data_IF_219898676962
#
_entry.id   IF_219898676962
#
_cell.length_a   1.000
_cell.length_b   1.000
_cell.length_c   1.000
_cell.angle_alpha   90.00
_cell.angle_beta   90.00
_cell.angle_gamma   90.00
#
_symmetry.space_group_name_H-M   'P 1'
#
loop_
_entity.id
_entity.type
_entity.pdbx_description
1 polymer ?
#
# COMPACT_ATOMS: atom_id res chain seq x y z
N UNK A 1 21.41 46.33 -9.38
CA UNK A 1 21.19 45.10 -9.46
C UNK A 1 21.47 44.37 -8.38
N UNK A 2 20.55 43.67 -7.65
CA UNK A 2 21.63 42.36 -6.77
C UNK A 2 22.45 41.72 -7.25
N UNK A 3 23.88 41.49 -6.61
CA UNK A 3 24.43 40.61 -7.37
C UNK A 3 23.93 39.22 -7.29
N UNK A 4 24.19 38.17 -8.37
CA UNK A 4 23.57 36.52 -8.56
C UNK A 4 23.68 35.88 -7.08
N UNK A 5 25.37 36.10 -6.74
CA UNK A 5 26.04 35.61 -5.61
C UNK A 5 25.13 36.06 -4.39
N UNK A 6 24.88 36.47 -3.93
CA UNK A 6 23.91 37.78 -2.87
C UNK A 6 22.75 37.11 -2.63
N UNK A 7 22.19 36.72 -3.78
CA UNK A 7 20.41 36.38 -3.87
C UNK A 7 20.73 34.84 -3.99
N UNK A 8 22.10 33.85 -4.23
CA UNK A 8 22.10 32.66 -4.16
C UNK A 8 22.01 32.45 -2.51
N UNK A 9 23.02 33.17 -2.10
CA UNK A 9 23.14 33.12 -0.32
C UNK A 9 22.04 33.61 0.34
N UNK A 10 21.28 34.64 -0.13
CA UNK A 10 19.93 34.61 -0.02
C UNK A 10 18.67 33.53 -0.03
N UNK A 11 18.66 32.75 -0.75
CA UNK A 11 17.94 31.63 -1.11
C UNK A 11 18.50 30.75 -0.14
N UNK A 12 20.01 29.96 0.21
CA UNK A 12 20.35 29.05 0.88
C UNK A 12 19.79 29.49 2.83
N UNK A 13 19.91 30.95 2.77
CA UNK A 13 19.37 31.46 4.47
C UNK A 13 18.47 30.76 4.20
N UNK A 14 17.54 31.04 3.60
CA UNK A 14 15.69 31.00 3.72
C UNK A 14 15.56 29.85 3.27
N UNK A 15 16.37 28.97 2.40
CA UNK A 15 15.75 27.62 2.60
C UNK A 15 16.21 26.75 4.26
N UNK A 16 17.54 27.25 4.88
CA UNK A 16 17.49 26.75 6.29
C UNK A 16 16.20 27.26 7.11
N UNK A 17 15.74 27.97 6.69
CA UNK A 17 14.89 28.45 7.78
C UNK A 17 13.24 28.21 7.38
N UNK A 18 12.99 28.18 5.98
CA UNK A 18 11.79 27.79 5.72
C UNK A 18 11.31 26.32 4.85
N UNK A 19 10.98 25.54 5.11
CA UNK A 19 10.42 23.93 4.58
C UNK A 19 10.02 24.47 3.00
N UNK A 20 9.08 25.50 3.16
CA UNK A 20 9.09 25.69 1.16
C UNK A 20 9.92 26.62 0.62
N UNK A 21 10.99 27.25 0.94
CA UNK A 21 11.96 27.76 0.78
C UNK A 21 13.02 27.00 0.21
N UNK A 22 13.22 25.90 1.18
CA UNK A 22 13.88 24.43 0.84
C UNK A 22 13.57 24.00 -0.45
N UNK A 23 12.12 23.20 -0.30
CA UNK A 23 11.54 22.82 -1.64
C UNK A 23 12.10 24.05 -3.23
N UNK A 24 11.64 25.08 -2.87
CA UNK A 24 11.88 26.15 -4.68
C UNK A 24 13.53 26.03 -4.61
N UNK A 25 14.33 26.09 -3.62
CA UNK A 25 15.79 26.16 -4.00
C UNK A 25 16.47 25.03 -4.46
N UNK A 26 16.16 23.62 -4.02
CA UNK A 26 16.33 22.45 -4.44
C UNK A 26 15.84 22.02 -5.79
N UNK A 27 14.56 22.58 -5.99
CA UNK A 27 13.50 21.80 -7.07
C UNK A 27 12.71 23.00 -7.68
N UNK A 28 13.41 24.21 -8.24
CA UNK A 28 12.43 25.73 -8.42
C UNK A 28 11.15 24.94 -9.32
N UNK A 29 11.73 24.39 -10.65
CA UNK A 29 10.77 24.04 -11.41
C UNK A 29 9.53 23.00 -11.26
N UNK A 30 9.74 22.26 -9.95
CA UNK A 30 8.19 21.83 -8.92
C UNK A 30 7.45 22.65 -8.33
N UNK A 31 8.29 23.14 -7.00
CA UNK A 31 7.96 24.19 -6.36
C UNK A 31 7.98 25.96 -6.45
N UNK A 32 6.86 26.28 -7.34
CA UNK A 32 6.69 27.71 -7.74
C UNK A 32 5.87 28.49 -7.15
N UNK A 33 5.78 29.70 -7.13
CA UNK A 33 4.60 30.13 -6.50
C UNK A 33 3.23 30.49 -6.92
N UNK A 34 3.09 29.81 -8.53
CA UNK A 34 1.80 29.71 -8.58
C UNK A 34 1.27 28.26 -8.05
N UNK A 35 1.87 27.16 -7.64
CA UNK A 35 1.46 26.20 -6.63
C UNK A 35 0.92 26.46 -5.29
N UNK A 36 -0.07 27.57 -5.06
CA UNK A 36 -0.06 27.80 -3.55
C UNK A 36 -0.55 26.47 -2.77
N UNK A 37 -0.81 24.95 -3.10
CA UNK A 37 -1.78 24.39 -2.57
C UNK A 37 0.14 23.94 -1.67
N UNK A 38 1.11 23.42 -2.93
CA UNK A 38 2.59 23.00 -2.68
C UNK A 38 2.71 23.87 -1.08
N UNK A 39 2.92 25.30 -0.94
CA UNK A 39 3.17 26.35 -0.14
C UNK A 39 2.66 26.04 1.19
N UNK A 40 1.05 25.52 0.98
CA UNK A 40 0.29 25.33 2.10
C UNK A 40 0.48 24.44 2.64
N UNK A 41 1.21 23.44 2.05
CA UNK A 41 1.32 21.63 2.65
C UNK A 41 2.68 22.59 3.12
N UNK A 42 3.66 22.67 2.53
CA UNK A 42 5.13 23.00 3.12
C UNK A 42 4.85 23.54 4.78
N UNK A 43 3.90 24.98 4.37
CA UNK A 43 4.24 25.92 5.36
C UNK A 43 3.55 25.47 6.86
N UNK A 44 2.35 24.23 6.37
CA UNK A 44 1.57 23.25 7.69
C UNK A 44 2.81 22.40 8.69
N UNK A 45 3.64 21.30 7.06
CA UNK A 45 4.11 20.95 7.90
C UNK A 45 5.37 21.15 8.52
N UNK A 46 5.65 22.04 8.14
CA UNK A 46 6.82 23.34 8.97
C UNK A 46 6.11 23.85 10.62
N UNK A 47 4.75 24.41 10.17
CA UNK A 47 4.30 24.68 11.87
C UNK A 47 4.28 23.52 12.54
N UNK A 48 4.12 22.10 12.46
CA UNK A 48 3.70 21.17 12.80
C UNK A 48 4.65 20.58 13.48
N UNK A 49 6.03 21.16 12.86
CA UNK A 49 7.00 19.89 13.20
C UNK A 49 7.78 21.10 14.38
N UNK A 50 7.77 22.49 14.17
CA UNK A 50 7.73 23.51 15.40
C UNK A 50 7.28 23.09 16.54
N UNK A 51 6.09 23.19 16.12
CA UNK A 51 5.15 23.21 17.56
C UNK A 51 5.23 21.92 18.39
N UNK A 52 5.83 21.96 19.53
CA UNK A 52 6.31 20.85 20.76
C UNK A 52 4.92 20.27 21.37
N UNK A 53 3.77 20.58 21.13
CA UNK A 53 2.67 20.26 22.05
C UNK A 53 2.08 19.42 21.38
N UNK A 54 2.32 19.21 19.58
CA UNK A 54 1.63 18.34 18.48
C UNK A 54 2.66 17.30 17.88
N UNK A 55 1.96 15.78 18.52
CA UNK A 55 2.90 14.77 17.58
C UNK A 55 2.52 14.02 16.62
N UNK A 56 1.08 14.39 16.00
CA UNK A 56 0.73 13.65 14.95
C UNK A 56 -0.09 14.60 14.04
N UNK A 57 0.49 14.53 12.48
CA UNK A 57 -0.18 15.23 11.74
C UNK A 57 -0.29 14.10 10.30
N UNK A 58 -1.95 14.24 9.96
CA UNK A 58 -2.35 13.50 8.94
C UNK A 58 -2.38 14.25 7.68
N UNK A 59 -1.51 14.23 6.54
CA UNK A 59 -1.86 14.55 5.23
C UNK A 59 -2.22 14.44 4.62
N UNK A 60 -3.54 14.15 4.01
CA UNK A 60 -4.48 13.85 2.72
C UNK A 60 -4.09 14.47 1.63
N UNK A 61 -3.46 13.63 0.48
CA UNK A 61 -3.21 14.46 -1.02
C UNK A 61 -3.74 13.56 -1.94
N UNK A 62 -4.49 13.72 -3.17
CA UNK A 62 -5.09 13.13 -4.06
C UNK A 62 -3.58 12.53 -4.63
N UNK A 63 -3.62 11.33 -5.48
CA UNK A 63 -2.91 11.01 -6.52
C UNK A 63 -1.92 11.81 -7.59
N UNK A 64 -0.46 11.81 -7.44
CA UNK A 64 0.34 12.82 -8.47
C UNK A 64 0.60 14.30 -7.86
N UNK A 65 -0.22 14.39 -6.61
CA UNK A 65 0.07 16.07 -5.83
C UNK A 65 1.10 15.49 -4.89
N UNK A 66 2.38 15.12 -5.46
CA UNK A 66 3.74 15.56 -4.82
C UNK A 66 3.45 14.81 -3.14
N UNK A 67 2.64 14.40 -2.61
CA UNK A 67 3.22 13.13 -1.67
C UNK A 67 4.60 13.18 -1.13
N UNK A 68 4.70 11.87 -1.75
CA UNK A 68 6.12 10.98 -1.19
C UNK A 68 7.55 11.72 -1.91
N UNK A 69 7.68 13.31 -2.80
CA UNK A 69 7.85 13.58 -2.80
C UNK A 69 8.66 14.57 -1.59
N UNK A 70 7.67 15.50 -1.50
CA UNK A 70 7.43 15.86 0.14
C UNK A 70 7.46 15.60 1.32
N UNK A 71 7.64 13.96 1.43
CA UNK A 71 7.48 13.53 2.53
C UNK A 71 9.50 13.07 2.44
N UNK A 72 10.28 12.96 1.41
CA UNK A 72 11.21 13.04 1.05
C UNK A 72 12.32 14.34 1.49
N UNK A 73 11.63 15.29 1.23
CA UNK A 73 12.23 16.47 1.44
C UNK A 73 12.19 16.97 2.75
N UNK A 74 10.88 16.31 3.32
CA UNK A 74 10.82 16.61 4.82
C UNK A 74 12.01 16.14 5.59
N UNK A 75 12.31 15.18 5.44
CA UNK A 75 13.71 14.15 6.23
C UNK A 75 14.66 14.77 5.74
N UNK A 76 15.07 15.39 4.34
CA UNK A 76 16.44 16.02 4.48
C UNK A 76 16.37 17.32 4.88
N UNK A 77 15.58 18.15 4.59
CA UNK A 77 15.02 19.47 5.88
C UNK A 77 15.84 19.39 7.45
N UNK A 78 14.93 18.32 7.61
CA UNK A 78 14.81 18.28 9.15
C UNK A 78 16.71 17.44 9.56
N UNK A 79 16.77 17.05 8.56
CA UNK A 79 18.34 16.40 8.84
C UNK A 79 19.61 17.03 8.81
N UNK A 80 18.77 18.11 7.63
CA UNK A 80 19.88 19.47 7.55
C UNK A 80 19.51 20.61 8.14
N UNK A 81 19.04 20.81 8.59
CA UNK A 81 18.60 22.02 10.56
C UNK A 81 19.12 21.47 11.78
N UNK A 82 19.07 20.01 12.16
CA UNK A 82 19.49 19.25 12.83
C UNK A 82 20.06 17.97 12.63
N UNK A 83 21.78 17.87 12.40
CA UNK A 83 22.41 16.79 11.83
C UNK A 83 22.12 15.40 12.98
N UNK A 84 21.83 15.51 13.94
CA UNK A 84 21.72 14.76 15.08
C UNK A 84 19.94 14.27 15.01
N UNK A 85 19.26 14.41 13.95
CA UNK A 85 17.63 14.45 13.89
C UNK A 85 17.81 12.52 13.32
N UNK A 86 17.15 12.15 13.82
CA UNK A 86 16.82 10.38 13.50
C UNK A 86 15.70 10.55 12.96
N UNK A 87 15.38 9.86 11.70
CA UNK A 87 14.18 9.33 10.95
C UNK A 87 14.17 8.30 10.38
N UNK A 88 12.63 8.12 10.33
CA UNK A 88 12.54 6.41 10.21
C UNK A 88 11.42 6.77 9.15
N UNK A 89 11.91 6.57 7.83
CA UNK A 89 11.16 6.10 6.63
C UNK A 89 10.08 5.26 6.48
N UNK A 90 8.89 5.41 6.41
CA UNK A 90 7.89 4.05 5.94
C UNK A 90 7.27 4.36 4.67
N UNK A 91 7.28 2.96 3.85
CA UNK A 91 6.42 3.07 2.05
C UNK A 91 5.79 1.80 2.86
N UNK A 92 5.32 1.34 1.98
CA UNK A 92 4.35 -0.30 1.70
C UNK A 92 5.14 -1.19 1.39
N UNK A 93 6.32 -1.36 0.37
CA UNK A 93 7.25 -1.93 0.86
C UNK A 93 8.26 -1.89 1.02
N UNK A 94 9.45 -3.38 0.98
CA UNK A 94 10.80 -2.81 1.76
C UNK A 94 11.86 -1.91 0.44
N UNK A 95 11.16 -2.53 -0.67
CA UNK A 95 11.82 -2.19 -1.59
C UNK A 95 11.77 -1.09 -2.24
N UNK A 96 10.62 -0.33 -2.08
CA UNK A 96 10.05 1.17 -2.39
C UNK A 96 10.66 2.27 -1.14
N UNK A 97 10.76 1.45 -0.13
CA UNK A 97 11.38 2.39 1.03
C UNK A 97 12.94 2.57 0.65
N UNK A 98 13.55 1.62 0.13
CA UNK A 98 14.83 1.03 -0.13
C UNK A 98 15.31 1.83 -0.86
N UNK A 99 13.95 2.50 -1.90
CA UNK A 99 14.29 3.48 -2.97
C UNK A 99 13.82 4.85 -2.91
N UNK A 100 13.32 5.08 -1.62
CA UNK A 100 13.34 6.41 -1.29
C UNK A 100 14.21 6.54 -0.20
N UNK A 101 14.95 6.41 0.53
CA UNK A 101 16.26 6.28 1.40
C UNK A 101 17.12 6.21 0.31
N UNK A 102 17.16 5.80 -1.10
CA UNK A 102 18.87 5.96 -1.76
C UNK A 102 18.38 7.21 -2.37
N UNK A 103 17.12 7.42 -2.71
CA UNK A 103 16.79 8.80 -3.33
C UNK A 103 17.42 9.83 -2.85
N UNK A 104 17.06 10.10 -0.67
CA UNK A 104 17.44 10.96 -0.15
C UNK A 104 18.76 11.24 0.47
N UNK A 105 19.42 10.16 0.33
CA UNK A 105 20.91 9.83 0.16
C UNK A 105 21.65 10.51 -0.88
N UNK A 106 21.25 10.14 -1.84
CA UNK A 106 21.53 10.53 -3.14
C UNK A 106 21.25 12.48 -3.58
N UNK A 107 20.46 12.85 -2.87
CA UNK A 107 20.30 14.40 -2.87
C UNK A 107 20.83 14.74 -1.87
N UNK A 108 21.47 14.37 -0.51
CA UNK A 108 22.42 14.80 0.15
C UNK A 108 23.67 15.09 -0.26
N UNK A 109 24.05 14.04 -0.78
CA UNK A 109 24.99 14.01 -1.57
C UNK A 109 25.43 14.90 -3.53
N UNK A 110 24.53 15.89 -3.62
CA UNK A 110 24.30 16.55 -4.24
C UNK A 110 24.11 15.99 -5.61
N UNK A 111 24.20 14.45 -6.00
CA UNK A 111 23.73 14.02 -7.33
C UNK A 111 22.75 14.52 -7.51
N UNK A 112 21.39 14.45 -6.38
CA UNK A 112 20.03 14.88 -7.33
C UNK A 112 19.56 15.94 -6.89
N UNK A 113 19.18 17.06 -7.87
CA UNK A 113 18.28 18.44 -7.23
C UNK A 113 17.93 18.66 -8.52
N UNK A 114 16.91 19.85 -8.90
CA UNK A 114 16.37 19.92 -9.73
C UNK A 114 16.60 21.38 -10.77
N UNK A 115 16.77 21.39 -12.26
CA UNK A 115 17.19 22.11 -13.14
C UNK A 115 17.21 23.64 -12.56
N UNK A 116 18.17 23.93 -12.34
CA UNK A 116 18.19 25.37 -11.41
C UNK A 116 18.46 25.40 -10.18
N UNK A 117 18.30 24.14 -9.92
CA UNK A 117 18.60 24.26 -7.96
C UNK A 117 19.33 24.64 -7.52
N UNK A 118 19.83 24.75 -6.66
CA UNK A 118 21.04 24.70 -5.53
C UNK A 118 21.16 23.20 -4.85
N UNK A 119 22.32 22.32 -4.89
CA UNK A 119 22.77 21.12 -4.72
C UNK A 119 22.57 21.24 -2.83
N UNK A 120 22.14 20.67 -2.40
CA UNK A 120 21.59 19.97 -0.75
C UNK A 120 23.23 20.10 -0.44
N UNK A 121 24.57 19.89 -0.66
CA UNK A 121 25.52 20.20 0.36
C UNK A 121 26.38 21.35 0.13
N UNK A 122 25.21 22.54 -1.06
CA UNK A 122 25.40 24.25 -0.41
C UNK A 122 24.39 24.56 0.30
N UNK A 123 23.69 24.03 0.71
CA UNK A 123 22.35 24.51 1.42
C UNK A 123 22.82 23.77 2.88
N UNK A 124 22.92 22.62 2.83
CA UNK A 124 23.57 22.45 4.43
C UNK A 124 24.60 21.58 4.56
N UNK A 125 26.11 22.09 4.83
CA UNK A 125 27.29 21.86 3.97
C UNK A 125 27.71 20.84 5.34
N UNK A 126 27.09 20.71 6.93
CA UNK A 126 27.52 20.21 7.85
C UNK A 126 26.80 18.77 7.81
N UNK A 127 25.60 18.67 7.11
CA UNK A 127 25.10 17.55 7.41
C UNK A 127 25.16 16.92 5.82
N UNK A 128 26.59 15.59 5.81
CA UNK A 128 27.32 14.72 5.23
C UNK A 128 27.08 13.38 5.75
N UNK A 129 26.90 12.67 4.77
CA UNK A 129 26.68 11.18 4.70
C UNK A 129 28.42 10.50 5.62
N UNK A 130 28.04 10.05 6.30
CA UNK A 130 28.99 8.88 6.90
C UNK A 130 29.81 8.12 6.17
N UNK A 131 30.99 8.09 5.79
CA UNK A 131 31.69 7.03 5.03
C UNK A 131 31.07 5.54 5.70
N UNK A 132 31.32 4.11 5.04
CA UNK A 132 31.20 3.34 5.41
C UNK A 132 30.10 2.75 6.18
N UNK A 133 29.14 3.32 6.23
CA UNK A 133 28.05 3.60 7.34
C UNK A 133 26.62 3.35 6.47
N UNK A 134 26.91 3.27 5.28
CA UNK A 134 25.44 3.70 4.35
C UNK A 134 25.43 1.95 3.70
N UNK A 135 23.77 1.77 3.54
CA UNK A 135 23.30 0.87 3.18
C UNK A 135 21.87 1.50 2.07
N UNK A 136 21.02 0.60 1.41
CA UNK A 136 20.19 1.00 1.04
C UNK A 136 18.97 1.69 1.90
N UNK A 137 18.66 0.98 3.21
CA UNK A 137 17.67 1.02 3.92
C UNK A 137 18.18 1.87 5.22
N UNK A 138 19.41 2.08 5.65
CA UNK A 138 19.85 3.17 6.43
C UNK A 138 21.18 3.32 6.58
N UNK A 139 21.70 4.45 7.01
CA UNK A 139 23.05 5.37 6.95
C UNK A 139 23.02 6.39 7.62
N UNK A 140 24.03 7.04 7.99
CA UNK A 140 24.24 7.85 8.87
C UNK A 140 24.99 9.21 8.77
N UNK A 141 24.78 10.14 8.86
CA UNK A 141 25.20 11.53 9.08
C UNK A 141 27.04 12.08 9.66
N UNK A 142 27.96 12.26 9.58
CA UNK A 142 29.01 12.26 10.21
C UNK A 142 28.43 13.25 11.72
N UNK A 143 29.22 13.10 12.68
CA UNK A 143 28.83 12.95 14.24
C UNK A 143 27.62 12.58 14.66
N UNK A 144 26.51 11.65 13.99
CA UNK A 144 26.21 10.49 14.66
C UNK A 144 26.31 9.49 15.27
N UNK A 145 25.79 8.93 16.17
CA UNK A 145 25.90 8.08 16.95
C UNK A 145 25.39 6.66 16.55
N UNK A 146 24.06 6.59 16.01
CA UNK A 146 23.11 6.46 15.84
C UNK A 146 22.09 6.78 14.07
N UNK A 147 21.93 5.30 13.44
CA UNK A 147 21.24 6.14 12.25
C UNK A 147 20.57 7.07 11.95
N UNK A 148 20.90 8.18 11.53
CA UNK A 148 20.28 9.67 10.76
C UNK A 148 18.89 8.98 10.20
N UNK A 149 19.15 7.88 9.45
CA UNK A 149 17.96 7.73 8.68
C UNK A 149 17.59 6.37 8.10
N UNK A 150 16.77 5.82 8.22
CA UNK A 150 16.24 4.23 8.30
C UNK A 150 15.04 4.33 7.14
N UNK A 151 15.34 3.36 6.48
CA UNK A 151 13.76 2.90 5.88
C UNK A 151 13.17 1.77 6.13
N UNK A 152 11.95 1.53 5.83
CA UNK A 152 11.15 0.30 6.70
C UNK A 152 9.80 -0.16 5.80
N UNK A 153 8.73 -0.99 6.30
CA UNK A 153 8.08 -1.62 5.84
C UNK A 153 6.88 -1.99 6.65
N UNK A 154 5.57 -2.34 6.91
CA UNK A 154 4.80 -3.01 7.66
C UNK A 154 5.77 -4.76 7.83
N UNK A 155 5.88 -5.27 6.46
CA UNK A 155 6.88 -6.17 6.29
C UNK A 155 8.11 -6.43 6.75
N UNK A 156 8.59 -5.45 7.04
CA UNK A 156 10.51 -5.14 7.78
C UNK A 156 10.38 -5.02 8.94
N UNK A 157 11.41 -5.87 9.57
CA UNK A 157 11.88 -5.56 10.70
C UNK A 157 12.42 -4.59 11.54
N UNK A 158 11.85 -4.25 11.95
CA UNK A 158 12.73 -3.20 12.51
C UNK A 158 13.23 -3.48 13.84
N UNK A 159 14.96 -3.51 14.09
CA UNK A 159 15.14 -3.77 15.49
C UNK A 159 16.11 -2.76 15.96
N UNK A 160 16.49 -1.86 17.17
CA UNK A 160 17.83 -1.27 17.58
C UNK A 160 17.63 0.04 17.08
N UNK A 161 16.74 0.57 16.60
CA UNK A 161 16.47 2.07 15.98
C UNK A 161 15.68 2.82 16.62
N UNK A 162 16.10 3.90 17.02
CA UNK A 162 15.13 5.02 17.94
C UNK A 162 15.10 6.02 16.32
N UNK A 163 13.82 7.30 16.73
CA UNK A 163 13.83 8.20 15.55
C UNK A 163 12.95 9.14 16.61
N UNK A 164 13.36 10.19 16.32
CA UNK A 164 12.42 11.44 17.10
C UNK A 164 11.61 11.88 15.80
N UNK A 165 11.52 11.04 14.14
CA UNK A 165 10.77 11.31 13.50
C UNK A 165 10.05 10.66 12.42
N UNK A 166 8.87 10.29 12.44
CA UNK A 166 8.29 9.10 11.41
C UNK A 166 7.60 9.92 10.09
N UNK A 167 8.29 9.14 9.39
CA UNK A 167 7.60 9.42 8.00
C UNK A 167 6.41 8.86 7.18
N UNK A 168 5.36 8.30 7.39
CA UNK A 168 4.82 7.41 6.69
C UNK A 168 4.21 7.73 5.50
N UNK A 169 4.74 7.23 4.46
CA UNK A 169 4.20 7.33 2.82
C UNK A 169 3.52 6.28 2.26
N UNK A 170 1.87 6.29 2.26
CA UNK A 170 1.21 5.38 1.11
C UNK A 170 1.72 4.32 1.75
N UNK A 171 1.44 3.75 2.80
CA UNK A 171 1.43 2.56 3.34
C UNK A 171 0.14 1.55 2.72
N UNK A 172 -0.71 1.94 2.13
CA UNK A 172 -1.52 0.42 1.11
C UNK A 172 -1.36 0.73 0.28
N UNK A 173 -1.23 -0.48 -0.44
CA UNK A 173 -0.42 -0.93 -1.85
C UNK A 173 -1.13 -0.65 -2.98
N UNK A 174 -2.41 -0.63 -2.84
CA UNK A 174 -3.92 -0.74 -3.80
C UNK A 174 -5.12 -1.00 -3.01
N UNK A 175 -6.42 -0.83 -3.96
CA UNK A 175 -6.95 -0.87 -3.62
C UNK A 175 -8.08 -2.47 -3.17
N UNK A 176 -7.16 -3.57 -3.08
CA UNK A 176 -7.58 -5.04 -2.79
C UNK A 176 -7.41 -4.88 -1.39
N UNK A 177 -6.08 -4.55 -0.91
CA UNK A 177 -5.35 -4.33 0.47
C UNK A 177 -6.50 -3.47 1.17
N UNK A 178 -6.71 -2.22 0.70
CA UNK A 178 -7.63 -1.08 1.22
C UNK A 178 -8.85 -1.89 1.45
N UNK A 179 -9.36 -3.14 0.71
CA UNK A 179 -10.55 -3.43 0.94
C UNK A 179 -10.26 -4.68 2.12
N UNK A 180 -9.48 -5.18 2.87
CA UNK A 180 -8.88 -6.55 3.20
C UNK A 180 -8.66 -5.36 5.04
N UNK A 181 -10.10 -5.82 5.59
CA UNK A 181 -9.70 -5.49 7.20
C UNK A 181 -8.82 -5.88 8.43
N UNK A 182 -8.13 -7.15 7.49
CA UNK A 182 -7.17 -7.47 8.54
C UNK A 182 -5.91 -7.23 7.97
N UNK A 183 -5.81 -6.92 7.05
CA UNK A 183 -4.29 -5.99 6.26
C UNK A 183 -4.59 -4.28 7.00
N UNK A 184 -5.46 -3.99 6.84
CA UNK A 184 -5.45 -2.99 7.50
C UNK A 184 -5.54 -2.75 8.80
N UNK A 185 -5.52 -3.68 9.67
CA UNK A 185 -5.41 -3.80 11.21
C UNK A 185 -4.01 -3.73 11.21
N UNK A 186 -3.47 -4.79 10.71
CA UNK A 186 -1.98 -5.57 10.62
C UNK A 186 -1.14 -3.94 10.43
N UNK A 187 -1.89 -2.65 9.72
CA UNK A 187 -1.06 -1.54 9.56
C UNK A 187 -1.33 -1.01 10.63
N UNK A 188 -2.57 -0.95 11.01
CA UNK A 188 -2.45 -0.16 12.60
C UNK A 188 -1.66 -0.81 13.78
N UNK A 189 -1.44 -2.17 13.86
CA UNK A 189 -1.21 -2.88 14.54
C UNK A 189 0.84 -2.93 14.42
N UNK A 190 1.20 -2.51 13.53
CA UNK A 190 2.52 -2.60 13.20
C UNK A 190 2.82 -0.99 13.51
N UNK A 191 1.71 0.14 13.69
CA UNK A 191 2.15 1.10 14.37
C UNK A 191 2.39 1.18 15.46
N UNK A 192 1.45 0.09 16.36
CA UNK A 192 1.24 0.82 17.72
C UNK A 192 2.22 -0.24 18.24
N UNK A 193 2.82 -1.61 17.63
CA UNK A 193 3.72 -2.18 18.34
C UNK A 193 5.29 -2.03 17.88
N UNK A 194 5.67 -1.55 16.94
CA UNK A 194 6.76 -1.32 16.10
C UNK A 194 6.81 0.14 16.29
N UNK A 195 6.30 0.90 15.35
CA UNK A 195 6.86 2.03 15.38
C UNK A 195 7.02 2.70 16.18
N UNK A 196 5.78 2.91 16.96
CA UNK A 196 5.25 3.45 18.44
C UNK A 196 6.76 3.11 19.59
N UNK A 197 6.65 1.78 19.78
CA UNK A 197 7.96 1.63 20.42
C UNK A 197 9.59 2.46 20.10
N UNK A 198 9.64 2.61 19.07
CA UNK A 198 10.80 3.23 18.70
C UNK A 198 10.91 4.57 18.79
N UNK A 199 10.09 5.22 19.61
CA UNK A 199 10.02 7.10 20.17
C UNK A 199 11.09 6.80 21.18
N UNK A 200 11.63 8.25 21.22
CA UNK A 200 12.81 8.63 22.01
C UNK A 200 12.38 9.86 23.01
N UNK A 201 11.98 9.32 24.00
CA UNK A 201 11.57 10.63 24.67
C UNK A 201 10.45 10.75 24.61
N UNK A 202 9.73 11.89 25.25
CA UNK A 202 8.55 12.82 24.62
C UNK A 202 8.71 13.95 23.57
N UNK A 203 9.76 14.12 22.42
CA UNK A 203 10.06 14.52 21.88
C UNK A 203 9.82 13.82 20.67
N UNK A 204 8.74 13.66 20.18
CA UNK A 204 8.70 12.76 18.58
C UNK A 204 7.75 13.04 18.03
N UNK A 205 7.30 12.89 16.47
CA UNK A 205 6.90 13.47 15.22
C UNK A 205 5.87 12.34 14.39
N UNK A 206 4.99 11.87 14.38
CA UNK A 206 4.76 11.18 13.29
C UNK A 206 3.71 11.89 12.21
N UNK A 207 4.25 11.73 10.70
CA UNK A 207 3.68 12.29 10.08
C UNK A 207 3.45 11.35 8.73
N UNK A 208 1.92 11.63 8.60
CA UNK A 208 0.95 10.20 7.97
C UNK A 208 1.05 11.05 6.67
N UNK A 209 1.65 11.17 5.56
CA UNK A 209 1.66 11.46 4.09
C UNK A 209 0.44 10.53 2.81
N UNK A 210 -0.71 10.45 3.10
CA UNK A 210 -1.28 9.48 2.55
C UNK A 210 -2.41 9.97 1.80
N UNK A 211 -2.81 9.08 0.77
CA UNK A 211 -4.07 8.92 0.14
C UNK A 211 -5.01 8.26 0.97
N UNK A 212 -6.46 8.60 1.22
CA UNK A 212 -7.36 7.86 1.95
C UNK A 212 -7.66 6.69 1.10
N UNK A 213 -7.76 5.78 1.59
CA UNK A 213 -8.53 4.22 1.22
C UNK A 213 -9.58 3.83 1.51
N UNK A 214 -9.70 4.28 2.96
CA UNK A 214 -10.54 3.17 3.93
C UNK A 214 -11.38 4.09 5.12
N UNK A 215 -12.52 4.06 5.68
CA UNK A 215 -12.75 4.92 7.17
C UNK A 215 -11.75 4.63 8.16
N UNK A 216 -11.49 3.28 7.69
CA UNK A 216 -10.26 2.74 9.15
C UNK A 216 -9.38 2.26 8.62
N UNK A 217 -8.53 3.00 7.41
CA UNK A 217 -7.18 3.20 6.87
C UNK A 217 -6.31 3.44 8.23
N UNK A 218 -4.79 3.21 8.35
CA UNK A 218 -4.32 4.02 8.82
C UNK A 218 -4.64 5.40 9.54
N UNK A 219 -4.61 5.73 8.25
CA UNK A 219 -5.08 7.83 8.82
C UNK A 219 -6.50 7.56 9.83
N UNK A 220 -7.25 7.09 9.48
CA UNK A 220 -8.48 7.14 10.07
C UNK A 220 -8.38 6.65 11.70
N UNK A 221 -7.73 5.75 11.61
CA UNK A 221 -7.26 4.84 13.06
C UNK A 221 -6.72 6.10 13.90
N UNK A 222 -5.53 6.67 13.38
CA UNK A 222 -4.96 8.11 14.08
C UNK A 222 -5.57 8.85 14.44
N UNK A 223 -6.83 9.41 13.36
CA UNK A 223 -7.69 10.64 13.71
C UNK A 223 -8.90 9.63 15.08
N UNK A 224 -8.97 8.82 14.80
CA UNK A 224 -10.13 7.84 15.27
C UNK A 224 -9.15 7.58 17.41
N UNK A 225 -8.19 7.44 17.31
CA UNK A 225 -7.39 6.93 18.58
C UNK A 225 -7.30 8.43 19.26
N UNK A 226 -6.54 9.46 18.35
CA UNK A 226 -5.98 11.14 19.02
C UNK A 226 -6.69 12.05 18.94
N UNK A 227 -8.13 12.02 18.31
CA UNK A 227 -8.72 12.84 17.86
C UNK A 227 -8.85 14.41 17.52
N UNK A 228 -8.59 15.66 18.91
CA UNK A 228 -8.17 16.68 18.63
C UNK A 228 -6.73 16.94 18.53
N UNK A 229 -6.06 16.29 19.29
CA UNK A 229 -4.24 15.79 19.16
C UNK A 229 -3.64 15.86 17.91
N UNK A 230 -4.62 15.64 16.65
CA UNK A 230 -3.79 15.31 15.36
C UNK A 230 -4.53 16.61 14.82
N UNK A 231 -2.78 17.06 13.94
CA UNK A 231 -3.59 17.84 12.88
C UNK A 231 -3.89 16.89 11.75
N UNK A 232 -5.23 17.34 11.38
CA UNK A 232 -5.42 16.21 10.03
C UNK A 232 -6.02 17.29 8.91
N UNK A 233 -5.48 17.22 8.17
CA UNK A 233 -5.57 17.64 6.45
C UNK A 233 -5.98 17.25 5.64
N UNK A 234 -7.05 17.10 4.99
CA UNK A 234 -7.80 16.86 3.32
C UNK A 234 -8.05 17.78 2.29
N UNK A 235 -7.08 17.32 1.47
CA UNK A 235 -7.01 17.86 -0.01
C UNK A 235 -8.19 17.79 -0.99
N UNK A 236 -9.24 17.55 -1.25
CA UNK A 236 -9.48 17.14 -2.76
C UNK A 236 -9.10 17.71 -3.83
N UNK A 237 -9.22 16.99 -4.80
CA UNK A 237 -8.60 17.21 -5.84
C UNK A 237 -9.72 18.63 -6.68
N UNK A 238 -10.99 18.47 -6.42
CA UNK A 238 -11.59 19.53 -6.84
C UNK A 238 -13.15 19.49 -5.51
N UNK A 239 -13.05 21.12 -5.52
CA UNK A 239 -13.69 21.77 -4.67
C UNK A 239 -14.97 22.80 -5.61
N UNK A 240 -16.18 22.60 -5.63
CA UNK A 240 -17.17 23.39 -5.75
C UNK A 240 -16.72 24.12 -7.36
N UNK A 241 -16.10 23.07 -8.73
CA UNK A 241 -15.46 23.21 -9.75
C UNK A 241 -14.55 23.63 -9.76
N UNK A 242 -13.46 24.01 -8.61
CA UNK A 242 -12.40 24.84 -8.77
C UNK A 242 -11.38 23.57 -8.42
N UNK A 243 -10.48 22.96 -9.93
CA UNK A 243 -9.28 22.34 -9.36
C UNK A 243 -8.38 22.50 -8.14
N UNK A 244 -7.82 21.72 -7.28
CA UNK A 244 -7.04 21.84 -6.07
C UNK A 244 -5.53 22.42 -6.66
N UNK A 245 -4.97 21.95 -7.88
CA UNK A 245 -3.97 22.03 -8.44
C UNK A 245 -3.89 21.88 -10.37
N UNK A 246 -4.84 22.72 -11.03
CA UNK A 246 -4.81 22.49 -12.37
C UNK A 246 -3.64 22.03 -13.64
N UNK A 247 -2.20 22.80 -13.03
CA UNK A 247 -0.87 22.31 -13.62
C UNK A 247 -0.68 21.03 -13.21
N UNK A 248 -1.30 20.32 -12.26
CA UNK A 248 -0.83 18.78 -11.84
C UNK A 248 -2.11 18.14 -12.33
N UNK A 249 -3.47 18.09 -11.98
CA UNK A 249 -4.80 17.18 -12.44
C UNK A 249 -5.54 18.22 -13.29
N UNK A 250 -5.83 18.39 -14.30
CA UNK A 250 -6.84 19.21 -15.52
C UNK A 250 -8.31 18.63 -15.27
N UNK A 251 -9.12 19.41 -15.17
CA UNK A 251 -11.19 19.50 -15.34
C UNK A 251 -10.51 17.92 -16.31
N UNK A 252 -10.25 17.81 -17.43
CA UNK A 252 -10.46 16.56 -18.31
C UNK A 252 -9.89 15.92 -18.19
N UNK A 253 -8.74 15.59 -17.39
CA UNK A 253 -7.93 14.19 -16.45
C UNK A 253 -8.76 14.02 -15.34
N UNK A 254 -9.71 14.47 -14.79
CA UNK A 254 -10.39 14.47 -13.84
C UNK A 254 -11.99 13.69 -14.12
N UNK A 255 -12.44 14.14 -15.55
CA UNK A 255 -13.79 13.72 -15.83
C UNK A 255 -13.12 12.29 -16.56
N UNK A 256 -11.91 12.04 -17.21
CA UNK A 256 -11.55 10.75 -17.45
C UNK A 256 -11.29 9.77 -16.28
N UNK A 257 -11.04 10.15 -15.07
CA UNK A 257 -10.40 9.42 -14.39
C UNK A 257 -12.00 9.02 -13.60
N UNK A 258 -13.18 10.08 -13.39
CA UNK A 258 -14.68 9.57 -13.11
C UNK A 258 -15.37 9.08 -14.07
N UNK A 259 -14.46 8.37 -15.40
CA UNK A 259 -15.79 7.35 -15.87
C UNK A 259 -14.62 5.77 -15.75
N UNK A 260 -13.45 6.33 -15.95
CA UNK A 260 -12.76 5.18 -15.67
C UNK A 260 -12.66 3.97 -14.35
N UNK A 261 -12.43 4.87 -13.26
CA UNK A 261 -12.48 4.87 -11.91
C UNK A 261 -13.40 3.68 -11.49
N UNK A 262 -13.80 2.88 -9.72
CA UNK A 262 -14.48 2.81 -9.71
C UNK A 262 -15.04 3.95 -8.64
N UNK A 263 -16.00 4.46 -8.08
CA UNK A 263 -16.83 5.92 -7.82
C UNK A 263 -15.88 5.59 -5.66
N UNK A 264 -16.25 4.21 -5.79
CA UNK A 264 -15.42 4.31 -4.02
C UNK A 264 -13.90 4.96 -4.16
N UNK A 265 -13.16 4.51 -4.92
CA UNK A 265 -12.01 4.35 -5.30
C UNK A 265 -11.68 6.03 -5.85
N UNK A 266 -12.70 6.38 -6.22
CA UNK A 266 -12.47 8.00 -6.84
C UNK A 266 -12.87 9.07 -5.36
N UNK A 267 -13.87 8.83 -4.71
CA UNK A 267 -14.47 9.11 -3.54
C UNK A 267 -13.01 9.42 -2.51
N UNK A 268 -12.66 8.31 -1.90
CA UNK A 268 -11.17 8.07 -0.99
C UNK A 268 -10.40 8.60 -1.61
N UNK A 269 -9.70 8.25 -2.82
CA UNK A 269 -8.23 8.67 -3.50
C UNK A 269 -8.15 10.37 -3.87
N UNK A 270 -9.50 10.17 -4.16
CA UNK A 270 -9.35 11.89 -5.01
C UNK A 270 -10.15 13.01 -4.23
N UNK A 271 -11.01 12.61 -3.49
CA UNK A 271 -12.09 13.32 -2.88
C UNK A 271 -10.99 13.42 -1.14
N UNK A 272 -10.95 11.93 -0.64
CA UNK A 272 -9.80 11.68 0.56
C UNK A 272 -11.24 11.20 1.59
N UNK A 273 -12.38 11.17 0.94
CA UNK A 273 -13.53 11.07 1.51
C UNK A 273 -14.09 9.57 1.37
N UNK A 274 -13.70 8.61 2.14
CA UNK A 274 -13.90 6.87 2.23
C UNK A 274 -14.92 6.74 2.00
N UNK A 275 -15.43 6.24 1.87
CA UNK A 275 -16.98 5.46 2.60
C UNK A 275 -17.06 4.26 2.40
N UNK A 276 -17.80 3.53 3.72
CA UNK A 276 -17.88 2.20 3.95
C UNK A 276 -18.73 1.38 2.64
N UNK A 277 -18.50 0.32 2.38
CA UNK A 277 -19.12 -0.16 1.46
C UNK A 277 -20.58 -0.83 2.32
N UNK A 278 -21.80 -1.04 2.82
CA UNK A 278 -22.01 -1.30 3.36
C UNK A 278 -23.00 -2.95 2.66
N UNK A 279 -23.50 -3.83 3.29
CA UNK A 279 -23.58 -4.77 2.45
C UNK A 279 -22.62 -5.79 2.35
N UNK A 280 -21.52 -5.79 2.15
CA UNK A 280 -20.45 -6.70 1.78
C UNK A 280 -20.45 -7.94 2.82
N UNK A 281 -20.51 -9.14 2.23
CA UNK A 281 -20.40 -10.32 2.31
C UNK A 281 -19.24 -10.68 3.38
N UNK A 282 -18.20 -10.46 2.84
CA UNK A 282 -16.45 -11.02 3.22
C UNK A 282 -15.79 -9.49 4.08
N UNK A 283 -15.31 -8.98 5.02
CA UNK A 283 -14.73 -7.70 5.44
C UNK A 283 -13.05 -8.23 5.53
N UNK A 284 -12.88 -9.72 5.18
CA UNK A 284 -11.64 -9.99 4.65
C UNK A 284 -10.61 -11.67 5.21
N UNK A 285 -9.58 -11.99 5.10
CA UNK A 285 -9.91 -13.53 5.38
C UNK A 285 -8.48 -13.11 6.41
N UNK A 286 -8.28 -14.09 7.21
CA UNK A 286 -7.25 -14.13 8.12
C UNK A 286 -6.24 -14.93 7.80
N UNK A 287 -4.48 -14.54 7.39
CA UNK A 287 -3.93 -15.58 6.79
C UNK A 287 -3.07 -16.54 7.67
N UNK A 288 -2.70 -17.81 7.13
CA UNK A 288 -1.91 -18.76 7.89
C UNK A 288 0.21 -18.47 8.17
N UNK A 289 0.06 -18.57 8.56
CA UNK A 289 1.67 -18.47 9.16
C UNK A 289 2.19 -19.74 9.25
N UNK A 290 1.78 -21.12 9.47
CA UNK A 290 2.69 -22.23 9.27
C UNK A 290 1.39 -23.32 9.28
N UNK A 291 1.47 -23.78 8.18
CA UNK A 291 0.77 -25.19 7.51
C UNK A 291 0.75 -25.98 8.98
N UNK A 292 -0.80 -26.60 9.09
CA UNK A 292 -1.16 -28.18 9.86
C UNK A 292 -0.01 -28.75 8.76
N UNK A 293 0.22 -30.29 9.62
CA UNK A 293 0.51 -31.03 8.74
C UNK A 293 -0.69 -32.16 8.58
N UNK A 294 -0.91 -31.66 6.96
CA UNK A 294 -1.97 -32.44 6.74
C UNK A 294 -2.18 -33.03 5.52
N UNK A 295 -2.28 -34.62 5.96
CA UNK A 295 -2.67 -36.11 4.83
C UNK A 295 -3.39 -35.85 3.18
N UNK A 296 -4.52 -35.14 2.89
CA UNK A 296 -5.18 -34.97 2.48
C UNK A 296 -5.37 -33.45 1.80
N UNK A 297 -5.29 -33.49 0.41
CA UNK A 297 -5.54 -32.05 -0.11
C UNK A 297 -6.66 -31.75 -1.33
N UNK A 298 -6.93 -31.22 -0.96
CA UNK A 298 -8.84 -31.23 -2.17
C UNK A 298 -8.94 -29.74 -2.91
N UNK A 299 -9.34 -30.15 -4.30
CA UNK A 299 -9.41 -28.84 -5.01
C UNK A 299 -10.87 -28.80 -5.21
N UNK A 300 -11.31 -27.65 -5.44
CA UNK A 300 -12.65 -27.80 -6.18
C UNK A 300 -12.42 -26.17 -7.13
N UNK A 301 -13.03 -26.74 -8.54
CA UNK A 301 -13.03 -25.91 -9.94
C UNK A 301 -14.08 -25.51 -9.84
N UNK A 302 -14.81 -24.12 -10.21
CA UNK A 302 -15.96 -23.51 -10.56
C UNK A 302 -15.77 -23.13 -11.96
N UNK A 303 -15.92 -23.93 -12.74
CA UNK A 303 -16.05 -23.68 -14.39
C UNK A 303 -16.55 -23.02 -15.08
N UNK A 304 -16.08 -21.98 -15.45
CA UNK A 304 -16.86 -20.57 -16.20
C UNK A 304 -17.47 -21.32 -17.58
N UNK A 305 -18.55 -20.66 -17.59
CA UNK A 305 -19.53 -20.89 -19.24
C UNK A 305 -19.18 -20.14 -19.78
N UNK A 306 -19.17 -19.97 -21.26
CA UNK A 306 -18.63 -19.48 -21.97
C UNK A 306 -19.16 -18.07 -22.30
N UNK A 307 -17.65 -16.81 -22.15
CA UNK A 307 -17.78 -15.60 -22.18
C UNK A 307 -17.09 -14.61 -21.30
N UNK A 308 -17.58 -13.78 -20.23
CA UNK A 308 -17.33 -13.24 -19.52
C UNK A 308 -16.83 -13.61 -18.20
N UNK A 309 -17.28 -14.54 -17.64
CA UNK A 309 -16.83 -15.61 -16.18
C UNK A 309 -15.64 -15.98 -16.26
N UNK A 310 -15.31 -15.86 -14.76
CA UNK A 310 -13.88 -16.15 -14.38
C UNK A 310 -14.08 -18.07 -14.05
N UNK A 311 -12.94 -18.58 -14.62
CA UNK A 311 -13.01 -20.32 -13.94
C UNK A 311 -12.18 -19.60 -12.22
N UNK A 312 -12.90 -20.67 -11.44
CA UNK A 312 -12.25 -20.45 -9.90
C UNK A 312 -11.56 -21.69 -9.86
N UNK A 313 -10.21 -22.24 -9.51
CA UNK A 313 -10.08 -23.33 -8.91
C UNK A 313 -8.68 -23.38 -7.87
N UNK A 314 -9.72 -23.77 -6.60
CA UNK A 314 -8.78 -23.21 -4.86
C UNK A 314 -8.35 -24.68 -4.58
N UNK A 315 -7.12 -24.68 -4.28
CA UNK A 315 -6.40 -25.74 -3.68
C UNK A 315 -6.43 -25.32 -1.79
N UNK A 316 -7.07 -26.65 -0.82
CA UNK A 316 -7.46 -26.52 0.21
C UNK A 316 -7.11 -28.14 1.18
N UNK A 317 -6.66 -27.94 2.30
CA UNK A 317 -6.81 -29.13 3.11
C UNK A 317 -7.92 -29.00 4.27
N UNK A 318 -8.29 -29.42 5.07
CA UNK A 318 -9.11 -29.53 6.19
C UNK A 318 -8.46 -29.76 7.44
N UNK A 319 -8.18 -28.85 8.33
CA UNK A 319 -7.57 -28.91 10.27
C UNK A 319 -8.36 -28.60 10.82
N UNK A 320 -9.15 -29.65 11.94
CA UNK A 320 -9.57 -28.45 13.37
C UNK A 320 -11.03 -27.80 12.84
N UNK A 321 -11.84 -28.27 11.66
CA UNK A 321 -12.91 -27.47 11.35
C UNK A 321 -12.40 -25.80 10.73
N UNK A 322 -11.13 -26.09 10.32
CA UNK A 322 -10.75 -25.11 9.52
C UNK A 322 -10.35 -25.61 8.17
N UNK A 323 -10.40 -24.38 7.15
CA UNK A 323 -10.21 -24.41 6.00
C UNK A 323 -8.56 -23.89 5.55
N UNK A 324 -7.52 -24.57 5.00
CA UNK A 324 -6.53 -23.41 4.86
C UNK A 324 -6.09 -23.68 3.26
N UNK A 325 -6.71 -22.59 2.97
CA UNK A 325 -6.20 -22.15 1.34
C UNK A 325 -4.64 -22.25 1.18
N UNK A 326 -3.79 -23.45 0.06
CA UNK A 326 -2.72 -23.08 -0.03
C UNK A 326 -2.51 -22.87 -1.55
N UNK A 327 -3.26 -22.98 -2.56
CA UNK A 327 -2.88 -21.78 -3.80
C UNK A 327 -4.85 -21.37 -4.51
N UNK A 328 -4.55 -20.72 -5.53
CA UNK A 328 -5.88 -20.51 -6.50
C UNK A 328 -5.56 -20.10 -7.37
N UNK A 329 -6.38 -20.25 -8.46
CA UNK A 329 -6.30 -19.63 -9.86
C UNK A 329 -7.69 -19.54 -10.16
N UNK A 330 -7.57 -18.16 -10.81
CA UNK A 330 -8.84 -17.09 -11.12
C UNK A 330 -8.26 -16.54 -12.38
N UNK A 331 -9.19 -17.02 -13.33
CA UNK A 331 -8.64 -16.54 -15.04
C UNK A 331 -9.90 -16.57 -15.43
N UNK A 332 -9.96 -15.61 -16.67
CA UNK A 332 -11.24 -15.38 -17.71
C UNK A 332 -10.77 -15.84 -19.33
N UNK A 333 -9.46 -16.62 -19.13
CA UNK A 333 -8.85 -17.18 -20.21
C UNK A 333 -9.21 -18.50 -20.70
N UNK A 334 -9.22 -18.38 -21.97
CA UNK A 334 -9.86 -19.95 -22.63
C UNK A 334 -9.39 -21.14 -21.97
N UNK A 335 -10.22 -22.35 -21.94
CA UNK A 335 -10.16 -23.65 -21.77
C UNK A 335 -8.83 -24.20 -21.90
N UNK A 336 -8.01 -23.94 -23.47
CA UNK A 336 -7.05 -24.34 -23.82
C UNK A 336 -5.56 -23.44 -22.80
N UNK A 337 -5.94 -22.69 -22.00
CA UNK A 337 -4.80 -22.11 -21.70
C UNK A 337 -5.04 -22.52 -20.16
N UNK A 338 -6.47 -22.57 -19.40
CA UNK A 338 -6.81 -22.47 -18.38
C UNK A 338 -6.77 -24.05 -17.50
N UNK A 339 -7.10 -25.17 -18.50
CA UNK A 339 -6.70 -26.89 -18.10
C UNK A 339 -5.21 -26.85 -17.64
N UNK A 340 -4.45 -27.09 -19.16
CA UNK A 340 -3.11 -27.32 -18.24
C UNK A 340 -2.28 -26.14 -17.06
N UNK A 341 -3.15 -25.25 -16.53
CA UNK A 341 -2.67 -24.46 -15.65
C UNK A 341 -3.10 -24.83 -14.16
N UNK A 342 -4.50 -25.29 -14.27
CA UNK A 342 -5.24 -25.80 -13.20
C UNK A 342 -4.60 -27.43 -13.36
N UNK A 343 -4.31 -27.84 -14.12
CA UNK A 343 -3.89 -29.14 -13.64
C UNK A 343 -2.28 -29.36 -13.06
N UNK A 344 -1.45 -27.94 -13.70
CA UNK A 344 0.04 -27.92 -13.16
C UNK A 344 -0.16 -27.47 -11.88
N UNK A 345 -1.22 -26.73 -11.15
CA UNK A 345 -1.39 -26.02 -9.62
C UNK A 345 -1.64 -27.08 -8.92
N UNK A 346 -2.84 -28.16 -9.10
CA UNK A 346 -3.27 -29.53 -8.70
C UNK A 346 -1.89 -30.76 -8.50
N UNK A 347 -1.13 -30.95 -9.53
CA UNK A 347 -0.14 -31.36 -9.32
C UNK A 347 0.73 -30.99 -8.59
N UNK A 348 1.23 -29.74 -8.70
CA UNK A 348 2.55 -29.30 -7.87
C UNK A 348 1.77 -29.29 -6.23
N UNK A 349 1.08 -28.69 -5.93
CA UNK A 349 0.29 -28.42 -4.72
C UNK A 349 0.03 -30.09 -3.93
N UNK A 350 0.14 -31.36 -5.19
CA UNK A 350 -0.02 -32.75 -4.46
C UNK A 350 -1.93 -32.56 -4.01
N UNK A 351 -2.25 -32.30 -4.87
CA UNK A 351 -3.76 -32.70 -4.20
C UNK A 351 -4.66 -34.18 -4.65
N UNK A 352 -5.04 -34.89 -3.75
CA UNK A 352 -5.37 -35.94 -3.80
C UNK A 352 -6.84 -36.21 -4.49
N UNK A 353 -7.62 -35.10 -4.29
CA UNK A 353 -9.13 -35.04 -4.83
C UNK A 353 -9.14 -33.75 -5.37
N UNK A 354 -9.73 -33.58 -7.01
CA UNK A 354 -10.20 -32.74 -7.62
C UNK A 354 -11.57 -32.67 -7.71
N UNK A 355 -12.51 -32.04 -7.46
CA UNK A 355 -13.83 -31.64 -7.88
C UNK A 355 -14.38 -30.83 -8.55
N UNK A 356 -14.65 -31.08 -9.74
CA UNK A 356 -15.47 -30.18 -10.75
C UNK A 356 -16.46 -29.67 -10.62
N UNK A 357 -17.36 -28.64 -10.46
CA UNK A 357 -18.41 -28.26 -11.39
C UNK A 357 -18.72 -28.56 -12.28
N UNK A 358 -19.99 -30.03 -12.48
CA UNK A 358 -20.34 -30.78 -14.10
C UNK A 358 -21.11 -29.60 -14.88
N UNK A 359 -21.21 -28.91 -14.35
CA UNK A 359 -23.00 -27.64 -14.92
C UNK A 359 -21.90 -27.06 -16.11
N UNK A 360 -22.72 -26.69 -17.56
CA UNK A 360 -22.36 -26.40 -18.67
C UNK A 360 -20.51 -26.22 -18.93
N UNK A 361 -20.73 -27.72 -19.58
CA UNK A 361 -19.07 -28.31 -20.11
C UNK A 361 -18.61 -28.91 -19.29
N UNK A 362 -18.56 -28.49 -17.74
CA UNK A 362 -17.65 -28.89 -16.81
C UNK A 362 -16.93 -29.70 -16.87
N UNK A 363 -17.92 -31.37 -17.05
CA UNK A 363 -17.36 -32.85 -17.29
C UNK A 363 -16.31 -32.88 -18.52
N UNK A 364 -16.16 -32.18 -19.58
CA UNK A 364 -15.35 -32.04 -20.38
C UNK A 364 -13.95 -31.12 -20.24
N UNK A 365 -14.15 -30.51 -19.15
CA UNK A 365 -12.94 -29.42 -18.32
C UNK A 365 -12.27 -30.53 -17.81
N UNK A 366 -13.42 -31.11 -16.53
CA UNK A 366 -12.87 -32.14 -15.88
C UNK A 366 -11.53 -33.44 -16.40
N UNK A 367 -12.01 -34.11 -17.62
CA UNK A 367 -11.68 -34.78 -18.30
C UNK A 367 -10.01 -34.23 -18.88
N UNK A 368 -10.24 -33.26 -19.80
CA UNK A 368 -9.13 -32.61 -20.15
C UNK A 368 -8.26 -32.46 -19.08
N UNK A 369 -8.91 -31.60 -18.00
CA UNK A 369 -7.04 -31.51 -16.58
C UNK A 369 -6.89 -33.37 -16.20
N UNK A 370 -7.92 -33.53 -16.41
CA UNK A 370 -7.16 -35.35 -15.75
C UNK A 370 -6.66 -35.91 -16.62
N UNK A 371 -6.69 -35.34 -17.85
CA UNK A 371 -5.43 -36.18 -19.04
C UNK A 371 -4.13 -35.20 -18.87
N UNK A 372 -4.14 -33.72 -18.73
CA UNK A 372 -2.85 -32.83 -18.46
C UNK A 372 -2.21 -33.34 -17.43
N UNK A 373 -2.88 -33.72 -15.89
CA UNK A 373 -2.47 -34.34 -14.68
C UNK A 373 -1.94 -35.76 -15.02
N UNK A 374 -2.48 -36.46 -15.80
CA UNK A 374 -1.61 -37.80 -16.23
C UNK A 374 -0.64 -37.64 -17.18
N UNK A 375 -0.26 -36.44 -17.74
CA UNK A 375 0.84 -36.22 -18.87
C UNK A 375 2.12 -35.77 -18.07
N UNK A 376 1.43 -34.60 -16.72
CA UNK A 376 2.74 -34.56 -15.96
C UNK A 376 2.99 -35.33 -14.92
N UNK A 377 2.42 -36.64 -15.07
CA UNK A 377 2.81 -38.11 -14.02
C UNK A 377 2.21 -38.08 -13.00
N UNK A 378 1.38 -37.24 -13.03
CA UNK A 378 0.51 -37.88 -11.98
C UNK A 378 -0.79 -38.92 -11.80
N UNK A 379 -0.17 -39.86 -10.69
CA UNK A 379 -1.07 -40.94 -10.36
C UNK A 379 -1.71 -40.86 -8.99
N UNK A 380 -2.05 -40.20 -8.34
CA UNK A 380 -2.74 -40.09 -7.22
C UNK A 380 -3.78 -39.15 -7.45
N UNK A 381 -3.94 -38.31 -8.02
CA UNK A 381 -4.82 -37.48 -8.10
C UNK A 381 -6.08 -37.81 -8.64
N UNK A 382 -7.08 -37.98 -7.25
CA UNK A 382 -8.41 -38.65 -8.11
C UNK A 382 -9.60 -37.07 -8.48
N UNK A 383 -9.66 -37.34 -10.28
CA UNK A 383 -10.65 -36.30 -10.66
C UNK A 383 -12.17 -37.31 -10.68
N UNK A 384 -12.69 -36.10 -9.77
CA UNK A 384 -14.35 -36.02 -9.58
C UNK A 384 -15.12 -34.88 -10.36
N UNK A 385 -16.42 -34.98 -10.14
CA UNK A 385 -17.35 -34.21 -10.89
C UNK A 385 -18.78 -33.84 -10.33
N UNK A 386 -18.98 -32.71 -9.72
CA UNK A 386 -20.55 -32.75 -9.13
C UNK A 386 -21.86 -31.91 -9.69
N UNK A 387 -22.83 -32.03 -10.02
CA UNK A 387 -23.35 -31.00 -10.30
C UNK A 387 -24.14 -30.52 -9.04
N UNK A 388 -24.09 -28.62 -9.11
CA UNK A 388 -24.96 -27.89 -8.62
C UNK A 388 -26.21 -27.92 -9.02
N UNK A 389 -27.32 -27.58 -7.97
CA UNK A 389 -28.39 -28.04 -8.39
C UNK A 389 -29.28 -26.67 -7.44
N UNK A 390 -28.49 -26.28 -6.20
CA UNK A 390 -29.47 -25.06 -5.54
C UNK A 390 -28.33 -23.95 -6.39
N UNK A 391 -29.50 -22.44 -6.10
CA UNK A 391 -29.58 -21.11 -6.02
C UNK A 391 -27.87 -20.64 -5.73
N UNK A 392 -27.23 -19.86 -6.25
CA UNK A 392 -25.83 -19.81 -6.26
C UNK A 392 -25.61 -18.66 -4.73
N UNK A 393 -26.24 -17.70 -5.00
CA UNK A 393 -26.79 -16.67 -4.06
C UNK A 393 -27.02 -17.24 -2.60
N UNK A 394 -28.21 -17.62 -2.45
CA UNK A 394 -28.93 -19.07 -1.45
C UNK A 394 -27.14 -19.74 -0.88
N UNK A 395 -26.84 -20.59 -1.74
CA UNK A 395 -25.47 -20.82 -1.20
C UNK A 395 -24.16 -20.49 -0.60
N UNK A 396 -23.78 -19.00 -1.66
CA UNK A 396 -23.17 -18.08 -0.68
C UNK A 396 -23.43 -18.19 -0.05
N UNK A 397 -24.08 -17.07 0.44
CA UNK A 397 -25.23 -16.78 1.53
C UNK A 397 -25.37 -17.26 2.93
N UNK A 398 -26.05 -18.83 2.81
CA UNK A 398 -25.99 -19.65 4.21
C UNK A 398 -24.15 -19.83 4.57
N UNK A 399 -23.07 -19.85 3.63
CA UNK A 399 -22.41 -20.08 4.34
C UNK A 399 -21.43 -19.29 4.50
N UNK A 400 -21.85 -18.12 4.31
CA UNK A 400 -20.78 -16.38 4.68
C UNK A 400 -20.16 -16.67 6.10
N UNK A 401 -20.89 -16.54 6.83
CA UNK A 401 -20.29 -16.78 8.42
C UNK A 401 -19.26 -17.58 9.13
N UNK A 402 -19.52 -18.89 8.17
CA UNK A 402 -18.80 -19.97 8.37
C UNK A 402 -17.33 -19.66 7.81
N UNK A 403 -17.57 -19.56 6.55
CA UNK A 403 -16.48 -18.82 5.47
C UNK A 403 -15.78 -18.23 6.14
N UNK A 404 -16.35 -17.20 6.51
CA UNK A 404 -15.45 -15.87 7.54
C UNK A 404 -14.39 -15.99 8.83
N UNK A 405 -15.44 -17.25 9.43
CA UNK A 405 -14.72 -17.82 10.85
C UNK A 405 -13.84 -18.53 10.44
N UNK A 406 -13.70 -19.21 9.29
CA UNK A 406 -13.05 -20.69 9.61
C UNK A 406 -11.94 -20.76 8.29
N UNK A 407 -12.51 -20.05 6.87
CA UNK A 407 -11.34 -19.83 5.65
C UNK A 407 -9.76 -19.20 6.17
N UNK A 408 -9.06 -19.93 6.26
CA UNK A 408 -7.62 -18.88 6.15
C UNK A 408 -6.71 -18.76 4.72
N UNK A 409 -6.77 -18.14 4.39
CA UNK A 409 -5.66 -17.54 3.16
C UNK A 409 -4.23 -17.95 3.18
N UNK A 410 -3.54 -18.21 2.15
CA UNK A 410 -2.15 -18.09 1.94
C UNK A 410 -1.77 -16.50 2.18
N UNK A 411 -0.43 -16.63 2.66
CA UNK A 411 0.73 -15.13 2.81
C UNK A 411 0.26 -14.00 1.75
N UNK A 412 0.07 -13.09 2.22
CA UNK A 412 0.03 -12.03 0.97
C UNK A 412 -0.99 -12.42 0.37
N UNK A 413 -2.33 -13.22 0.25
CA UNK A 413 -3.28 -13.90 -0.84
C UNK A 413 -3.54 -12.42 -1.48
N UNK A 414 -4.19 -11.30 -1.17
CA UNK A 414 -5.00 -10.15 -1.68
C UNK A 414 -3.85 -9.82 -2.72
N UNK A 415 -2.82 -9.79 -2.25
CA UNK A 415 -1.77 -9.09 -3.92
C UNK A 415 -0.99 -10.22 -4.32
N UNK A 416 -1.36 -11.52 -3.87
CA UNK A 416 -0.80 -12.56 -4.84
C UNK A 416 -1.93 -13.06 -5.84
N UNK A 417 -3.17 -13.11 -5.51
CA UNK A 417 -4.69 -13.36 -6.16
C UNK A 417 -4.90 -12.11 -6.41
N UNK A 418 -4.31 -10.85 -7.08
CA UNK A 418 -5.49 -9.36 -7.16
C UNK A 418 -7.23 -9.96 -7.23
N UNK A 419 -7.38 -10.20 -8.75
CA UNK A 419 -8.75 -10.43 -9.22
C UNK A 419 -9.52 -11.39 -8.62
N UNK A 420 -9.16 -12.22 -7.85
CA UNK A 420 -9.76 -13.09 -7.26
C UNK A 420 -10.21 -12.29 -5.34
N UNK A 421 -8.99 -11.80 -5.04
CA UNK A 421 -9.32 -10.63 -3.91
C UNK A 421 -10.31 -9.50 -4.35
N UNK A 422 -10.34 -9.01 -5.32
CA UNK A 422 -11.27 -8.10 -5.69
C UNK A 422 -12.69 -8.43 -5.60
N UNK A 423 -12.64 -9.66 -6.17
CA UNK A 423 -14.05 -10.05 -6.69
C UNK A 423 -14.71 -10.19 -5.19
N UNK A 424 -14.34 -11.10 -4.24
CA UNK A 424 -14.53 -11.59 -2.94
C UNK A 424 -15.02 -10.35 -2.02
N UNK A 425 -13.80 -9.60 -1.43
CA UNK A 425 -14.21 -8.61 -0.99
C UNK A 425 -14.64 -7.46 -1.34
N UNK A 426 -15.18 -7.41 -2.77
CA UNK A 426 -16.35 -6.12 -3.30
C UNK A 426 -17.34 -7.08 -3.39
N UNK A 427 -17.51 -8.81 -2.84
CA UNK A 427 -19.02 -9.01 -3.20
C UNK A 427 -19.95 -8.51 -2.31
N UNK A 428 -21.36 -8.22 -2.71
CA UNK A 428 -22.59 -7.35 -2.12
C UNK A 428 -23.65 -8.34 -2.53
N UNK A 429 -24.18 -8.93 -1.70
CA UNK A 429 -25.54 -9.57 -1.56
C UNK A 429 -26.72 -8.79 -2.00
N UNK A 430 -26.83 -9.96 -3.54
CA UNK A 430 -28.55 -9.01 -3.97
C UNK A 430 -27.82 -8.01 -4.81
N UNK A 431 -26.39 -7.51 -5.10
CA UNK A 431 -25.97 -6.79 -6.02
C UNK A 431 -25.90 -7.16 -7.47
N UNK A 432 -26.04 -6.06 -8.55
CA UNK A 432 -25.62 -6.30 -10.02
C UNK A 432 -24.39 -6.75 -9.62
N UNK A 433 -23.49 -7.55 -9.67
CA UNK A 433 -22.29 -8.09 -9.93
C UNK A 433 -21.78 -7.91 -11.89
#
# INVERSE_FOLDING_TARGET
MIPEEVKKQAKIELSKRSFWHFEQTLYPELFTDERKMLKEVAETIQSFVEDSDKHYLVLSLPPGHFKSFTAKNLAMWLMGKEPSSRVIGVANSGDLASMFSTQIRDTILGVNYGKGGIPYPDIFPDSKIKYGFATKSKWELEGSAEPSYRATSPTSAITGSRADYFIVDDIIKNHTEAMNAHALKDHFEFYKNTLFSRTDGDDYKFIFVMQRWATNDLSGKIIELYGDDVININYKVETNGVMLEPSIMSLAKLQEAKKTLDPNILQANYYQEPVDIKGRLYDGFEEWTTLPLATIKKNFTDVADQGKDYLCSINWFEYEDKLYITDIYYSNEKAEITEPNVAKMIHADNVTIAEFESNNGGKGYARNVERELKELGNKHTVVEWTPQTANKEARIFASSAWVQRNVYMPPNWSSKYTAFATQVLSYVAGGKN
#
